data_IF_510382313508
#
_entry.id   IF_510382313508
#
_cell.length_a   1.000
_cell.length_b   1.000
_cell.length_c   1.000
_cell.angle_alpha   90.00
_cell.angle_beta   90.00
_cell.angle_gamma   90.00
#
_symmetry.space_group_name_H-M   'P 1'
#
loop_
_entity.id
_entity.type
_entity.pdbx_description
1 polymer ?
#
# COMPACT_ATOMS: atom_id res chain seq x y z
N UNK A 1 12.26 -14.61 -3.88
CA UNK A 1 10.99 -13.90 -3.48
C UNK A 1 11.45 -13.18 -2.14
N UNK A 2 11.28 -12.03 -2.45
CA UNK A 2 11.52 -11.52 -1.14
C UNK A 2 10.33 -11.36 -0.68
N UNK A 3 9.73 -11.79 0.33
CA UNK A 3 8.39 -11.34 1.40
C UNK A 3 9.09 -10.75 2.39
N UNK A 4 9.00 -9.50 1.98
CA UNK A 4 9.59 -8.43 2.58
C UNK A 4 8.26 -7.06 2.53
N UNK A 5 8.20 -6.30 3.19
CA UNK A 5 7.89 -5.15 3.48
C UNK A 5 8.52 -3.87 1.99
N UNK A 6 7.62 -3.34 1.27
CA UNK A 6 8.09 -2.49 0.06
C UNK A 6 7.67 -1.56 0.19
N UNK A 7 8.19 -0.79 1.11
CA UNK A 7 8.05 1.04 1.13
C UNK A 7 8.13 1.65 -0.78
N UNK A 8 7.59 2.26 -1.11
CA UNK A 8 6.94 3.17 -1.98
C UNK A 8 6.86 4.50 -1.95
N UNK A 9 7.83 5.38 -2.45
CA UNK A 9 7.61 7.15 -2.54
C UNK A 9 6.90 7.41 -3.32
N UNK A 10 5.96 8.00 -3.32
CA UNK A 10 4.53 8.68 -3.80
C UNK A 10 5.10 9.45 -4.60
N UNK A 11 5.20 9.82 -6.17
CA UNK A 11 5.86 10.53 -6.71
C UNK A 11 4.97 11.61 -7.54
N UNK A 12 3.37 11.37 -7.38
CA UNK A 12 2.93 12.15 -7.36
C UNK A 12 1.70 11.81 -6.54
N UNK A 13 0.51 13.11 -6.29
CA UNK A 13 -0.43 13.05 -5.90
C UNK A 13 -1.47 12.10 -6.83
N UNK A 14 -2.09 11.37 -5.74
CA UNK A 14 -3.09 10.19 -6.26
C UNK A 14 -3.91 9.33 -5.15
N UNK A 15 -4.94 8.97 -5.29
CA UNK A 15 -5.73 8.08 -4.57
C UNK A 15 -4.98 6.50 -4.02
N UNK A 16 -5.04 6.05 -2.79
CA UNK A 16 -4.62 4.61 -2.51
C UNK A 16 -5.28 3.92 -4.08
N UNK A 17 -6.20 4.16 -4.36
CA UNK A 17 -6.88 2.99 -5.79
C UNK A 17 -6.07 3.20 -6.64
N UNK A 18 -5.64 4.89 -7.37
CA UNK A 18 -4.81 4.60 -8.46
C UNK A 18 -3.40 4.26 -7.90
N UNK A 19 -2.79 4.30 -6.52
CA UNK A 19 -1.79 3.87 -6.42
C UNK A 19 -1.48 2.24 -6.31
N UNK A 20 -2.99 1.46 -6.05
CA UNK A 20 -3.05 0.15 -6.20
C UNK A 20 -2.81 -0.44 -7.81
N UNK A 21 -3.34 0.37 -8.21
CA UNK A 21 -4.21 -0.08 -9.44
C UNK A 21 -2.33 -0.06 -10.54
N UNK A 22 -2.06 1.26 -10.08
CA UNK A 22 -0.08 0.95 -10.86
C UNK A 22 0.46 0.01 -10.42
N UNK A 23 1.10 -0.22 -9.16
CA UNK A 23 1.57 -1.07 -8.79
C UNK A 23 1.23 -2.63 -8.86
N UNK A 24 -0.24 -3.04 -9.63
CA UNK A 24 -0.22 -4.57 -10.31
C UNK A 24 -0.32 -5.25 -9.37
N UNK A 25 -0.69 -4.89 -7.61
CA UNK A 25 -0.20 -5.58 -6.80
C UNK A 25 -0.88 -6.77 -6.81
N UNK A 26 -0.32 -7.79 -6.02
CA UNK A 26 -0.61 -9.25 -6.38
C UNK A 26 -2.22 -9.72 -5.57
N UNK A 27 -2.88 -10.82 -6.21
CA UNK A 27 -4.35 -10.58 -5.68
C UNK A 27 -4.14 -11.49 -3.91
N UNK A 28 -2.99 -11.49 -3.73
CA UNK A 28 -2.68 -12.36 -2.16
C UNK A 28 -2.90 -10.63 -1.03
N UNK A 29 -3.78 -10.60 0.21
CA UNK A 29 -3.93 -10.00 0.87
C UNK A 29 -2.87 -9.28 1.24
N UNK A 30 -2.85 -7.72 1.69
CA UNK A 30 -2.09 -6.92 2.39
C UNK A 30 -2.67 -5.92 2.91
N UNK A 31 -1.44 -5.67 3.95
CA UNK A 31 -2.02 -4.11 4.60
C UNK A 31 -0.93 -2.94 3.94
N UNK A 32 -1.76 -1.52 3.97
CA UNK A 32 -1.11 -0.51 3.73
C UNK A 32 -0.52 0.25 5.10
N UNK A 33 0.52 0.36 5.05
CA UNK A 33 0.83 1.75 5.86
C UNK A 33 0.82 2.87 5.63
N UNK A 34 0.20 3.32 6.33
CA UNK A 34 0.32 5.29 5.58
C UNK A 34 0.47 6.52 6.62
N UNK A 35 1.40 7.25 6.76
CA UNK A 35 1.58 7.83 7.94
C UNK A 35 1.82 7.42 9.10
N UNK A 36 2.50 5.88 9.33
CA UNK A 36 2.45 5.57 10.30
C UNK A 36 1.38 4.63 10.94
N UNK A 37 -0.36 4.40 10.14
CA UNK A 37 -0.72 3.84 10.85
C UNK A 37 -1.12 3.22 9.56
N UNK A 38 -1.46 1.71 9.66
CA UNK A 38 -1.84 0.42 9.08
C UNK A 38 -3.36 0.34 9.22
N UNK A 39 -3.92 0.28 7.71
CA UNK A 39 -4.86 0.17 7.11
C UNK A 39 -5.27 -1.31 6.21
N UNK A 40 -6.29 -1.35 6.44
CA UNK A 40 -6.68 -2.47 4.90
C UNK A 40 -6.80 -1.66 3.63
N UNK A 41 -6.54 -1.83 2.74
CA UNK A 41 -6.71 -0.53 1.28
C UNK A 41 -8.26 -0.43 1.17
N UNK A 42 -8.82 -1.09 1.31
CA UNK A 42 -10.30 -0.72 1.00
C UNK A 42 -10.76 0.26 2.02
N UNK A 43 -9.92 0.11 3.28
CA UNK A 43 -10.76 1.46 4.04
C UNK A 43 -10.31 2.57 3.85
N UNK A 44 -9.16 2.76 3.27
CA UNK A 44 -8.46 3.90 3.18
C UNK A 44 -8.24 4.24 1.49
N UNK A 45 -9.09 3.75 0.45
CA UNK A 45 -8.85 3.65 -1.38
C UNK A 45 -9.63 4.85 -1.68
N UNK A 46 -10.29 5.51 -1.31
CA UNK A 46 -10.30 7.11 -1.43
C UNK A 46 -9.31 8.11 -0.81
N UNK A 47 -8.67 7.62 0.47
CA UNK A 47 -7.33 8.41 0.89
C UNK A 47 -7.24 9.39 -0.08
N UNK A 48 -6.22 10.52 -0.42
CA UNK A 48 -5.76 11.10 -1.32
C UNK A 48 -4.06 11.30 -0.39
N UNK A 49 -2.84 10.31 -1.28
CA UNK A 49 -1.57 10.78 -0.86
C UNK A 49 -1.04 11.71 -1.54
N UNK A 50 -0.11 12.65 -1.01
CA UNK A 50 0.50 13.85 -1.43
C UNK A 50 1.77 13.01 -1.87
N UNK A 51 2.25 13.82 -2.84
CA UNK A 51 3.69 13.71 -3.21
C UNK A 51 4.55 13.60 -2.16
N UNK A 52 5.24 12.49 -2.24
CA UNK A 52 6.62 12.52 -0.73
C UNK A 52 6.24 11.74 -0.04
N UNK A 53 5.12 10.84 0.08
CA UNK A 53 4.21 10.23 1.61
C UNK A 53 5.05 8.99 0.81
N UNK A 54 5.28 8.48 2.06
CA UNK A 54 5.67 6.89 2.00
C UNK A 54 4.57 6.02 2.34
N UNK A 55 4.16 4.69 1.78
CA UNK A 55 3.45 3.94 1.69
C UNK A 55 3.83 2.61 1.82
N UNK A 56 4.07 1.95 3.29
CA UNK A 56 4.62 0.00 3.11
C UNK A 56 3.64 -0.46 3.13
N UNK A 57 3.76 -1.68 1.89
CA UNK A 57 3.09 -2.63 1.73
C UNK A 57 3.27 -3.89 1.94
N UNK A 58 2.30 -4.15 2.84
CA UNK A 58 2.62 -5.60 4.02
C UNK A 58 2.34 -6.71 3.24
N UNK A 59 2.60 -7.66 2.82
CA UNK A 59 2.12 -9.21 2.75
C UNK A 59 1.31 -9.31 4.07
N UNK A 60 0.15 -10.41 3.91
CA UNK A 60 -0.37 -11.12 5.04
C UNK A 60 -0.25 -12.38 4.66
N UNK A 61 0.76 -13.13 5.21
CA UNK A 61 0.84 -14.35 5.22
C UNK A 61 0.55 -15.19 5.96
N UNK A 62 -1.10 -15.84 5.56
CA UNK A 62 -1.73 -16.34 6.67
C UNK A 62 -0.56 -17.67 7.03
N UNK A 63 -0.01 -18.09 7.12
CA UNK A 63 0.89 -19.40 7.53
C UNK A 63 0.44 -20.25 8.93
N UNK A 64 -0.16 -21.47 8.29
CA UNK A 64 -0.56 -22.47 9.44
C UNK A 64 1.07 -23.27 9.33
#
# INVERSE_FOLDING_TARGET
MKVGIEEIEVTESKTVMELMDELQLPPTPFLLEVGGEVFYPDEIKDRRLEKGDKVAIIPVIAGG
#
